data_IF_878904144444
#
_entry.id   IF_878904144444
#
_cell.length_a   1.000
_cell.length_b   1.000
_cell.length_c   1.000
_cell.angle_alpha   90.00
_cell.angle_beta   90.00
_cell.angle_gamma   90.00
#
_symmetry.space_group_name_H-M   'P 1'
#
loop_
_entity.id
_entity.type
_entity.pdbx_description
1 polymer ?
#
# COMPACT_ATOMS: atom_id res chain seq x y z
N UNK A 1 16.45 -7.06 20.79
CA UNK A 1 14.94 -7.23 20.44
C UNK A 1 14.98 -7.03 18.69
N UNK A 2 14.26 -7.57 18.13
CA UNK A 2 14.60 -7.75 16.65
C UNK A 2 13.06 -6.97 16.36
N UNK A 3 13.11 -5.99 15.33
CA UNK A 3 11.95 -5.82 14.69
C UNK A 3 11.67 -6.61 13.84
N UNK A 4 10.41 -7.20 13.27
CA UNK A 4 9.91 -8.15 12.71
C UNK A 4 9.12 -7.49 11.42
N UNK A 5 10.48 -7.14 10.84
CA UNK A 5 9.87 -6.45 8.92
C UNK A 5 9.53 -7.26 8.18
N UNK A 6 8.42 -7.37 8.77
CA UNK A 6 7.41 -8.06 7.26
C UNK A 6 7.20 -7.74 6.34
N UNK A 7 8.15 -6.87 5.90
CA UNK A 7 7.96 -6.83 3.84
C UNK A 7 7.52 -8.17 3.42
N UNK A 8 6.22 -7.93 3.32
CA UNK A 8 5.18 -9.47 2.85
C UNK A 8 5.59 -9.50 1.69
N UNK A 9 7.38 -10.81 0.79
CA UNK A 9 7.46 -10.66 0.03
C UNK A 9 6.36 -10.99 -1.05
N UNK A 10 6.56 -10.37 -2.17
CA UNK A 10 5.19 -10.11 -3.40
C UNK A 10 4.38 -11.68 -3.49
N UNK A 11 5.50 -12.86 -3.31
CA UNK A 11 5.06 -14.13 -3.31
C UNK A 11 4.08 -14.47 -2.81
N UNK A 12 3.85 -13.59 -1.08
CA UNK A 12 3.12 -13.98 0.12
C UNK A 12 1.89 -13.56 -0.30
N UNK A 13 1.43 -12.80 -1.05
CA UNK A 13 -0.02 -12.10 -1.60
C UNK A 13 -0.57 -12.72 -2.59
N UNK A 14 0.47 -13.47 -3.58
CA UNK A 14 0.19 -14.19 -4.62
C UNK A 14 -0.16 -15.77 -3.78
N UNK A 15 0.53 -15.77 -2.83
CA UNK A 15 0.14 -17.47 -2.49
C UNK A 15 -1.09 -17.81 -1.24
N UNK A 16 -1.07 -16.48 -1.09
CA UNK A 16 -1.97 -16.39 0.13
C UNK A 16 -3.64 -16.17 -0.99
N UNK A 17 -3.87 -15.24 -1.91
CA UNK A 17 -5.10 -15.03 -2.71
C UNK A 17 -5.16 -16.70 -3.56
N UNK A 18 -4.29 -17.26 -3.89
CA UNK A 18 -4.39 -18.14 -4.52
C UNK A 18 -4.67 -19.73 -3.65
N UNK A 19 -4.39 -19.72 -1.94
CA UNK A 19 -5.07 -20.48 -0.63
C UNK A 19 -6.66 -20.15 -1.22
N UNK A 20 -7.13 -18.86 -0.59
CA UNK A 20 -8.23 -18.60 -0.47
C UNK A 20 -9.40 -18.99 -1.91
N UNK A 21 -8.38 -18.95 -3.02
CA UNK A 21 -9.04 -19.19 -3.99
C UNK A 21 -9.42 -21.15 -4.26
N UNK A 22 -8.47 -21.34 -3.86
CA UNK A 22 -8.29 -22.94 -4.12
C UNK A 22 -9.03 -23.43 -2.29
N UNK A 23 -9.31 -22.75 -1.25
CA UNK A 23 -10.09 -22.65 -0.35
C UNK A 23 -11.73 -22.95 -1.06
N UNK A 24 -11.77 -22.05 -1.43
CA UNK A 24 -13.26 -21.48 -1.74
C UNK A 24 -13.85 -22.14 -2.66
N UNK A 25 -12.94 -23.33 -4.03
CA UNK A 25 -13.21 -23.81 -4.51
C UNK A 25 -13.53 -25.09 -3.79
N UNK A 26 -12.59 -25.73 -2.69
CA UNK A 26 -12.65 -26.48 -1.75
C UNK A 26 -14.03 -26.73 -1.58
N UNK A 27 -14.72 -25.75 -0.40
CA UNK A 27 -15.66 -25.51 0.12
C UNK A 27 -17.05 -25.41 -0.56
N UNK A 28 -16.82 -25.25 -2.18
CA UNK A 28 -18.16 -25.78 -2.96
C UNK A 28 -18.17 -26.91 -3.29
N UNK A 29 -16.74 -27.92 -3.71
CA UNK A 29 -17.32 -29.29 -3.36
C UNK A 29 -17.57 -29.99 -1.87
N UNK A 30 -17.01 -29.38 -1.03
CA UNK A 30 -17.53 -29.82 0.45
C UNK A 30 -19.08 -29.87 0.50
N UNK A 31 -19.57 -28.55 -0.13
CA UNK A 31 -20.69 -28.32 0.51
C UNK A 31 -21.77 -29.26 -0.55
N UNK A 32 -20.98 -29.52 -1.78
CA UNK A 32 -22.14 -30.62 -2.22
C UNK A 32 -21.68 -32.46 -1.94
N UNK A 33 -20.75 -32.63 -1.22
CA UNK A 33 -20.39 -33.86 -0.44
C UNK A 33 -21.67 -33.65 0.58
N UNK A 34 -21.35 -32.72 1.57
CA UNK A 34 -22.81 -32.53 3.01
C UNK A 34 -23.88 -32.62 1.80
N UNK A 35 -24.50 -31.91 1.05
CA UNK A 35 -26.17 -32.00 0.19
C UNK A 35 -26.16 -33.88 -0.02
N UNK A 36 -25.02 -34.11 -0.43
CA UNK A 36 -25.16 -35.73 -0.57
C UNK A 36 -25.46 -36.72 0.47
N UNK A 37 -25.13 -36.53 1.88
CA UNK A 37 -25.05 -36.66 3.14
C UNK A 37 -26.48 -36.37 3.92
N UNK A 38 -27.49 -35.35 3.43
CA UNK A 38 -28.64 -35.25 3.82
C UNK A 38 -29.73 -36.11 3.63
N UNK A 39 -30.37 -36.47 4.26
CA UNK A 39 -31.77 -36.81 4.43
C UNK A 39 -33.06 -36.32 3.54
N UNK A 40 -33.77 -36.48 2.71
CA UNK A 40 -34.62 -36.70 1.99
C UNK A 40 -35.60 -35.48 2.71
N UNK A 41 -36.04 -34.86 3.77
CA UNK A 41 -36.73 -34.64 4.55
C UNK A 41 -36.41 -33.46 5.15
N UNK A 42 -35.37 -33.00 4.94
CA UNK A 42 -34.48 -31.45 5.25
C UNK A 42 -34.46 -30.67 4.02
N UNK A 43 -34.57 -30.92 2.86
CA UNK A 43 -34.40 -30.68 1.57
C UNK A 43 -35.91 -29.98 0.88
N UNK A 44 -36.85 -29.54 1.85
CA UNK A 44 -38.30 -29.08 1.81
C UNK A 44 -37.76 -27.36 1.39
N UNK A 45 -38.61 -27.15 -0.14
CA UNK A 45 -38.09 -25.45 -0.56
C UNK A 45 -38.42 -24.52 -0.21
N UNK A 46 -38.76 -24.74 0.81
CA UNK A 46 -38.98 -23.62 2.28
C UNK A 46 -37.50 -23.07 3.10
N UNK A 47 -37.25 -24.30 3.68
CA UNK A 47 -35.42 -24.03 4.11
C UNK A 47 -34.45 -24.11 3.28
N UNK A 48 -35.06 -24.37 1.87
CA UNK A 48 -33.73 -24.39 1.13
C UNK A 48 -33.45 -22.59 0.82
N UNK A 49 -34.85 -22.11 0.51
CA UNK A 49 -35.17 -20.77 0.36
C UNK A 49 -34.71 -19.93 1.56
N UNK A 50 -34.98 -20.00 2.77
CA UNK A 50 -34.42 -19.62 3.69
C UNK A 50 -32.66 -19.27 4.15
N UNK A 51 -32.27 -20.35 3.88
CA UNK A 51 -31.02 -20.54 3.73
C UNK A 51 -30.48 -20.10 2.45
N UNK A 52 -30.85 -19.80 1.65
CA UNK A 52 -30.24 -19.09 0.03
C UNK A 52 -30.54 -17.42 0.64
N UNK A 53 -31.26 -16.99 1.20
CA UNK A 53 -31.52 -16.05 1.88
C UNK A 53 -30.72 -15.44 3.21
N UNK A 54 -30.36 -16.43 3.83
CA UNK A 54 -29.38 -15.97 4.68
C UNK A 54 -27.68 -15.73 4.33
N UNK A 55 -27.60 -16.66 3.04
CA UNK A 55 -26.32 -16.91 2.33
C UNK A 55 -26.10 -15.30 1.41
N UNK A 56 -27.34 -15.18 0.59
CA UNK A 56 -27.38 -13.90 0.27
C UNK A 56 -26.88 -12.61 1.17
N UNK A 57 -27.55 -12.57 2.64
CA UNK A 57 -27.28 -11.52 3.28
C UNK A 57 -25.83 -11.47 3.99
N UNK A 58 -25.29 -12.68 3.79
CA UNK A 58 -23.93 -12.83 4.24
C UNK A 58 -23.22 -12.61 3.00
N UNK A 59 -23.27 -12.60 1.32
CA UNK A 59 -22.57 -12.44 0.54
C UNK A 59 -22.62 -10.70 0.25
N UNK A 60 -23.77 -10.06 0.47
CA UNK A 60 -23.83 -8.57 0.48
C UNK A 60 -22.71 -8.10 1.59
N UNK A 61 -23.24 -8.36 2.98
CA UNK A 61 -21.93 -7.75 3.54
C UNK A 61 -20.78 -7.96 3.57
N UNK A 62 -20.54 -9.24 3.14
CA UNK A 62 -18.90 -9.75 2.81
C UNK A 62 -18.18 -8.94 1.24
N UNK A 63 -19.08 -8.71 0.43
CA UNK A 63 -19.37 -7.43 -0.54
C UNK A 63 -18.91 -6.00 -0.11
N UNK A 64 -19.88 -5.61 0.83
CA UNK A 64 -19.41 -4.47 1.38
C UNK A 64 -17.90 -4.13 2.10
N UNK A 65 -17.83 -4.71 2.92
CA UNK A 65 -16.62 -5.08 3.93
C UNK A 65 -15.07 -4.84 3.18
N UNK A 66 -15.55 -6.18 1.73
CA UNK A 66 -14.16 -5.96 0.86
C UNK A 66 -14.01 -4.74 0.08
N UNK A 67 -15.19 -4.51 -0.37
CA UNK A 67 -15.20 -2.91 -1.11
C UNK A 67 -14.38 -1.72 0.01
N UNK A 68 -15.26 -1.63 1.41
CA UNK A 68 -14.54 -0.84 2.05
C UNK A 68 -12.56 -0.99 2.41
N UNK A 69 -12.31 -2.40 2.46
CA UNK A 69 -11.05 -2.55 2.48
C UNK A 69 -10.34 -2.20 1.29
N UNK A 70 -10.62 -2.52 0.13
CA UNK A 70 -9.61 -2.34 -1.18
C UNK A 70 -10.16 -0.77 -1.42
N UNK A 71 -11.11 -0.03 -0.76
CA UNK A 71 -10.91 1.07 -0.40
C UNK A 71 -9.74 1.67 0.55
N UNK A 72 -9.57 1.63 1.43
CA UNK A 72 -8.47 1.71 2.95
C UNK A 72 -7.06 1.40 2.32
N UNK A 73 -7.09 0.27 1.71
CA UNK A 73 -5.69 -0.63 0.89
C UNK A 73 -5.52 0.97 -0.37
N UNK A 74 -6.28 1.35 -0.81
CA UNK A 74 -6.02 2.20 -2.31
C UNK A 74 -5.65 3.61 -1.17
N UNK A 75 -6.29 4.00 -0.44
CA UNK A 75 -5.91 5.11 0.66
C UNK A 75 -4.54 4.67 0.92
N UNK A 76 -4.07 3.60 1.58
CA UNK A 76 -2.34 3.61 1.68
C UNK A 76 -1.39 3.66 0.50
N UNK A 77 -1.78 2.74 -0.51
CA UNK A 77 -1.12 3.35 -1.63
C UNK A 77 -0.99 4.36 -2.08
N UNK A 78 -1.98 5.43 -1.89
CA UNK A 78 -2.12 7.04 -3.03
C UNK A 78 -1.54 8.05 -1.28
N UNK A 79 -1.27 7.70 -0.12
CA UNK A 79 -0.49 8.18 0.48
C UNK A 79 0.98 7.79 0.20
N UNK A 80 1.15 7.02 -0.15
CA UNK A 80 2.56 6.31 -0.13
C UNK A 80 3.43 7.57 -1.84
N UNK A 81 2.29 7.10 -2.89
CA UNK A 81 2.52 7.80 -3.72
C UNK A 81 2.62 9.65 -3.89
N UNK A 82 1.62 9.90 -2.48
CA UNK A 82 1.73 11.50 -2.28
C UNK A 82 3.00 11.66 -1.54
N UNK A 83 3.77 11.07 -0.79
CA UNK A 83 4.68 11.10 0.11
C UNK A 83 5.92 10.93 -0.66
N UNK A 84 6.03 10.27 -1.85
CA UNK A 84 7.42 10.61 -2.97
C UNK A 84 7.02 11.68 -3.35
N UNK A 85 5.83 12.24 -3.67
CA UNK A 85 5.55 13.63 -4.25
C UNK A 85 6.17 14.82 -3.37
N UNK A 86 5.49 14.32 -2.29
CA UNK A 86 5.86 15.67 -1.43
C UNK A 86 7.56 15.92 -1.24
N UNK A 87 8.53 14.79 -1.02
CA UNK A 87 9.77 14.58 -0.35
C UNK A 87 10.19 15.56 -1.68
N UNK A 88 10.08 14.98 -3.10
CA UNK A 88 10.81 15.85 -4.42
C UNK A 88 10.39 17.08 -4.57
N UNK A 89 9.06 17.80 -4.22
CA UNK A 89 9.29 19.29 -4.45
C UNK A 89 9.82 19.87 -3.44
N UNK A 90 9.72 19.02 -2.09
CA UNK A 90 10.42 19.95 -1.36
C UNK A 90 12.04 19.70 -1.04
N UNK A 91 12.25 18.77 -1.85
CA UNK A 91 13.82 18.65 -2.16
C UNK A 91 13.74 19.75 -3.53
N UNK A 92 12.91 20.11 -4.17
CA UNK A 92 13.43 20.94 -5.29
C UNK A 92 13.14 22.40 -4.34
N UNK A 93 12.33 22.40 -3.93
CA UNK A 93 12.43 23.48 -2.88
C UNK A 93 13.25 24.84 -2.61
N UNK A 94 13.87 23.57 -1.62
CA UNK A 94 15.12 23.17 -0.72
C UNK A 94 16.49 23.70 -1.76
N UNK A 95 16.39 23.04 -3.02
CA UNK A 95 17.79 23.57 -4.00
C UNK A 95 17.12 24.54 -4.41
N UNK A 96 16.22 25.49 -4.52
CA UNK A 96 15.88 26.91 -5.36
C UNK A 96 16.00 27.97 -4.29
N UNK A 97 15.74 27.33 -2.44
CA UNK A 97 16.12 28.39 -1.51
C UNK A 97 17.45 28.52 -2.18
N UNK A 98 17.85 27.43 -1.71
CA UNK A 98 19.50 27.42 -1.12
C UNK A 98 19.79 28.37 -2.36
N UNK A 99 20.04 28.06 -4.04
CA UNK A 99 20.03 28.80 -5.19
C UNK A 99 20.07 29.78 -5.06
N UNK A 100 19.27 30.53 -4.64
CA UNK A 100 18.77 31.89 -4.38
C UNK A 100 19.66 32.17 -3.56
N UNK A 101 19.80 31.99 -2.55
CA UNK A 101 21.13 32.49 -1.16
C UNK A 101 22.38 33.15 -1.73
N UNK A 102 22.70 32.52 -2.57
CA UNK A 102 23.98 32.46 -3.43
C UNK A 102 25.21 31.01 -3.41
N UNK A 103 25.97 31.64 -3.56
CA UNK A 103 27.32 30.61 -3.51
C UNK A 103 27.79 29.99 -2.15
N UNK A 104 27.40 30.65 -1.28
CA UNK A 104 27.44 30.48 0.25
C UNK A 104 27.17 28.69 0.86
N UNK A 105 26.19 28.72 -0.24
CA UNK A 105 25.39 26.90 0.06
C UNK A 105 25.63 26.04 -0.71
N UNK A 106 26.77 26.30 -1.40
CA UNK A 106 27.36 25.25 -2.37
C UNK A 106 27.67 23.84 -1.68
N UNK A 107 28.02 24.08 -0.40
CA UNK A 107 28.39 22.57 0.36
C UNK A 107 26.88 21.70 0.47
N UNK A 108 25.94 22.88 1.25
CA UNK A 108 24.26 22.14 1.59
C UNK A 108 24.20 21.74 0.15
N UNK A 109 24.25 22.04 -0.89
CA UNK A 109 23.67 21.44 -2.45
C UNK A 109 24.00 20.61 -2.84
N UNK A 110 25.75 19.89 -2.65
CA UNK A 110 26.27 19.34 -3.04
C UNK A 110 25.68 17.73 -1.73
N UNK A 111 25.20 18.00 -0.73
CA UNK A 111 25.11 16.89 0.13
C UNK A 111 23.74 16.45 -0.32
N UNK A 112 22.32 17.69 -0.55
CA UNK A 112 21.11 17.37 -1.04
C UNK A 112 21.20 16.85 -1.91
N UNK A 113 22.22 16.87 -3.34
CA UNK A 113 22.10 16.43 -4.57
C UNK A 113 22.81 14.75 -4.81
N UNK A 114 23.75 14.67 -3.41
CA UNK A 114 24.19 13.31 -2.88
C UNK A 114 23.44 12.29 -2.48
N UNK A 115 21.62 13.16 -1.57
CA UNK A 115 21.31 12.49 -0.79
C UNK A 115 20.08 12.26 -2.28
N UNK A 116 20.06 12.54 -3.13
CA UNK A 116 19.45 12.55 -4.05
C UNK A 116 19.77 11.81 -5.23
N UNK A 117 20.85 11.65 -5.06
CA UNK A 117 21.50 9.85 -6.17
C UNK A 117 21.60 9.19 -5.54
N UNK A 118 21.46 9.08 -4.08
CA UNK A 118 21.50 7.76 -3.58
C UNK A 118 19.66 7.20 -3.77
N UNK A 119 19.20 8.28 -3.34
CA UNK A 119 17.36 7.44 -3.51
C UNK A 119 17.38 7.32 -5.13
N UNK A 120 17.95 8.30 -6.07
CA UNK A 120 17.34 7.84 -7.74
C UNK A 120 18.19 6.19 -7.78
N UNK A 121 19.58 5.94 -7.54
CA UNK A 121 19.78 4.44 -7.59
C UNK A 121 18.98 3.37 -6.99
N UNK A 122 17.91 3.80 -6.61
CA UNK A 122 16.80 2.90 -6.12
C UNK A 122 15.87 3.02 -7.01
N UNK A 123 15.52 3.64 -8.13
CA UNK A 123 14.78 3.49 -8.32
C UNK A 123 14.92 2.41 -10.13
N UNK A 124 13.70 1.64 -9.99
CA UNK A 124 13.95 0.47 -11.03
C UNK A 124 13.95 1.25 -12.55
N UNK A 125 14.91 0.74 -13.76
CA UNK A 125 14.88 0.94 -14.69
C UNK A 125 13.50 1.48 -15.28
N UNK A 126 12.32 0.62 -15.05
CA UNK A 126 11.07 0.90 -15.27
C UNK A 126 10.35 2.17 -14.74
N UNK A 127 11.37 2.59 -14.12
CA UNK A 127 10.73 4.32 -13.38
C UNK A 127 10.14 3.66 -11.92
N UNK A 128 9.81 2.61 -11.37
CA UNK A 128 9.15 1.94 -10.15
C UNK A 128 9.95 2.04 -8.72
N UNK A 129 9.84 2.40 -7.66
CA UNK A 129 11.01 2.07 -6.37
C UNK A 129 11.22 0.91 -6.31
N UNK A 130 12.27 0.43 -6.71
CA UNK A 130 12.72 -0.68 -6.36
C UNK A 130 13.11 -0.92 -4.70
N UNK A 131 13.38 -1.84 -4.22
CA UNK A 131 13.66 -2.73 -2.69
C UNK A 131 13.89 -1.50 -1.57
N UNK A 132 13.32 -1.77 -0.59
CA UNK A 132 13.67 -1.28 0.79
C UNK A 132 14.81 -0.46 1.06
N UNK A 133 14.53 0.81 1.42
CA UNK A 133 15.02 1.71 1.87
C UNK A 133 14.20 3.36 2.26
N UNK A 134 13.43 3.55 1.62
CA UNK A 134 12.77 4.60 1.82
C UNK A 134 12.27 4.67 3.34
N UNK A 135 12.33 3.84 3.90
CA UNK A 135 12.07 3.08 5.02
C UNK A 135 12.52 3.38 6.60
N UNK A 136 13.90 3.42 5.89
CA UNK A 136 14.48 4.14 7.30
C UNK A 136 14.30 5.81 8.25
N UNK A 137 13.32 5.44 9.01
CA UNK A 137 12.77 6.73 10.13
C UNK A 137 14.24 7.44 10.37
N UNK A 138 15.25 6.85 11.10
CA UNK A 138 16.29 7.35 11.50
C UNK A 138 17.72 7.81 10.94
N UNK A 139 17.61 7.27 9.57
CA UNK A 139 18.73 7.78 8.70
C UNK A 139 18.21 9.20 8.37
N UNK A 140 17.13 9.72 7.65
CA UNK A 140 16.05 10.86 7.38
C UNK A 140 16.45 11.63 8.32
N UNK A 141 16.08 11.44 9.34
CA UNK A 141 15.49 12.52 10.23
C UNK A 141 17.22 13.23 10.87
N UNK A 142 18.00 12.45 11.38
CA UNK A 142 19.25 12.88 11.44
C UNK A 142 19.61 13.76 10.13
N UNK A 143 19.74 13.26 9.06
CA UNK A 143 19.49 14.55 8.08
C UNK A 143 19.24 15.28 7.91
N UNK A 144 17.92 15.35 7.80
CA UNK A 144 16.92 16.77 7.81
C UNK A 144 17.65 17.66 9.10
N UNK A 145 17.87 17.30 10.14
CA UNK A 145 18.77 17.80 11.69
C UNK A 145 20.24 18.54 11.13
N UNK A 146 20.72 17.93 10.47
CA UNK A 146 22.35 18.37 9.68
C UNK A 146 21.74 19.33 8.81
N UNK A 147 20.65 19.71 8.17
CA UNK A 147 20.73 19.88 7.01
C UNK A 147 19.95 21.54 7.64
N UNK A 148 19.34 21.32 9.02
CA UNK A 148 19.02 22.96 9.57
C UNK A 148 19.99 22.87 10.35
N UNK A 149 20.62 22.22 10.63
CA UNK A 149 21.97 22.86 11.07
C UNK A 149 22.68 23.55 10.36
N UNK A 150 23.31 23.59 9.53
CA UNK A 150 24.27 23.88 7.99
C UNK A 150 23.32 24.83 7.93
N UNK A 151 22.09 24.86 7.61
CA UNK A 151 21.21 26.59 6.99
C UNK A 151 21.14 27.15 8.22
N UNK A 152 21.20 26.82 9.41
CA UNK A 152 21.58 28.16 10.36
C UNK A 152 22.53 28.64 10.24
N UNK A 153 23.50 27.73 10.15
CA UNK A 153 25.33 28.38 10.21
C UNK A 153 25.43 29.37 9.37
N UNK A 154 24.71 29.76 8.04
CA UNK A 154 24.69 30.83 6.91
C UNK A 154 24.55 32.01 8.01
N UNK A 155 25.89 33.12 7.49
CA UNK A 155 25.18 34.18 8.06
C UNK A 155 24.46 35.32 6.70
N UNK A 156 23.30 35.41 6.85
CA UNK A 156 22.39 36.41 5.94
C UNK A 156 23.05 38.03 6.27
N UNK A 157 23.45 38.51 5.32
CA UNK A 157 23.69 40.11 5.31
C UNK A 157 23.09 40.91 4.72
N UNK A 158 21.96 40.47 3.86
CA UNK A 158 21.21 41.09 3.11
C UNK A 158 19.38 40.43 3.20
N UNK A 159 18.28 40.88 3.64
CA UNK A 159 16.95 40.72 3.69
C UNK A 159 16.60 39.62 2.26
N UNK A 160 17.18 39.50 1.29
CA UNK A 160 17.04 38.55 0.70
C UNK A 160 17.57 37.47 0.95
N UNK A 161 18.95 36.80 1.25
CA UNK A 161 19.63 35.92 2.30
C UNK A 161 18.76 35.77 2.98
N UNK A 162 18.13 36.59 3.87
CA UNK A 162 17.34 36.05 5.47
C UNK A 162 16.31 35.04 5.11
N UNK A 163 15.34 35.90 4.07
CA UNK A 163 14.36 35.30 2.94
C UNK A 163 14.38 34.06 2.27
N UNK A 164 15.56 33.38 1.84
CA UNK A 164 16.06 32.55 0.96
C UNK A 164 16.57 31.22 2.26
N UNK A 165 17.13 31.67 3.68
CA UNK A 165 17.29 30.95 4.52
C UNK A 165 16.13 30.03 5.52
N UNK A 166 15.09 31.07 5.21
CA UNK A 166 13.82 30.88 5.97
C UNK A 166 13.24 29.95 5.31
N UNK A 167 13.26 30.25 3.59
CA UNK A 167 12.61 29.35 3.12
C UNK A 167 13.02 27.83 3.07
N UNK A 168 13.96 27.69 2.51
CA UNK A 168 14.96 26.27 2.97
C UNK A 168 14.75 25.95 4.76
N UNK A 169 14.64 27.07 5.72
CA UNK A 169 14.34 25.73 6.60
C UNK A 169 13.05 25.29 6.79
N UNK A 170 11.94 26.27 6.25
CA UNK A 170 10.56 25.53 5.88
C UNK A 170 10.47 24.03 5.38
N UNK A 171 11.42 24.18 4.26
CA UNK A 171 11.18 23.03 3.30
C UNK A 171 11.81 21.98 3.57
N UNK A 172 12.44 22.16 4.88
CA UNK A 172 13.32 20.95 5.40
C UNK A 172 12.43 20.44 6.83
N UNK A 173 11.33 21.82 7.18
CA UNK A 173 10.40 21.60 8.81
C UNK A 173 9.48 20.23 7.72
N UNK A 174 8.77 21.08 6.45
CA UNK A 174 8.22 19.97 5.97
C UNK A 174 8.44 18.22 5.15
N UNK A 175 10.04 18.68 5.12
CA UNK A 175 10.07 17.30 4.82
C UNK A 175 10.43 16.27 6.35
N UNK A 176 10.79 16.88 7.64
CA UNK A 176 10.21 16.38 9.12
C UNK A 176 9.44 16.00 8.88
N UNK A 177 7.87 16.53 9.05
CA UNK A 177 6.72 16.56 9.51
C UNK A 177 6.20 15.06 8.52
N UNK A 178 6.47 15.26 7.38
CA UNK A 178 6.12 14.30 6.16
C UNK A 178 6.88 12.83 6.74
N UNK A 179 8.11 13.02 7.44
CA UNK A 179 8.71 11.52 7.75
C UNK A 179 8.48 11.42 9.01
N UNK A 180 7.74 11.94 9.98
CA UNK A 180 6.84 11.74 11.36
C UNK A 180 5.84 11.23 11.07
N UNK A 181 4.95 11.66 9.84
CA UNK A 181 3.82 11.23 9.96
C UNK A 181 4.01 9.84 9.42
N UNK A 182 4.98 9.30 8.39
CA UNK A 182 5.03 8.22 8.03
C UNK A 182 4.95 6.94 8.66
N UNK A 183 6.01 7.41 9.97
CA UNK A 183 7.05 6.37 10.97
C UNK A 183 5.64 6.02 11.65
N UNK A 184 4.77 7.04 12.10
CA UNK A 184 3.78 7.07 13.28
C UNK A 184 2.48 5.84 12.39
N UNK A 185 2.25 6.10 11.02
CA UNK A 185 1.34 5.55 10.42
C UNK A 185 1.62 4.02 10.15
N UNK A 186 2.79 3.39 10.14
CA UNK A 186 3.19 2.44 10.21
C UNK A 186 2.76 1.41 10.94
N UNK A 187 2.27 1.76 11.87
CA UNK A 187 1.82 0.99 13.26
C UNK A 187 0.45 0.67 13.13
N UNK A 188 -0.33 1.25 12.53
CA UNK A 188 -1.72 0.79 12.61
C UNK A 188 -1.28 -0.68 10.93
N UNK A 189 -0.90 -1.13 11.53
CA UNK A 189 -1.27 -2.21 11.08
C UNK A 189 -2.61 -3.06 10.97
N UNK A 190 -3.85 -2.25 10.38
CA UNK A 190 -5.20 -3.01 10.43
C UNK A 190 -6.01 -3.59 9.62
N UNK A 191 -5.72 -4.70 8.76
CA UNK A 191 -6.42 -5.48 7.89
C UNK A 191 -6.44 -6.79 8.69
N UNK A 192 -5.46 -7.56 9.33
CA UNK A 192 -5.11 -9.23 9.39
C UNK A 192 -6.77 -9.98 9.60
N UNK A 193 -7.23 -9.20 11.15
CA UNK A 193 -8.65 -9.31 11.64
C UNK A 193 -9.50 -9.43 10.41
N UNK A 194 -9.96 -8.72 10.24
CA UNK A 194 -10.63 -8.20 8.80
C UNK A 194 -11.15 -9.27 7.25
N UNK A 195 -9.27 -9.29 7.58
CA UNK A 195 -9.01 -9.97 6.36
C UNK A 195 -9.74 -11.76 6.62
N UNK A 196 -9.23 -12.46 7.91
CA UNK A 196 -9.64 -13.81 8.16
C UNK A 196 -10.95 -13.84 8.54
N UNK A 197 -11.58 -12.29 8.80
CA UNK A 197 -13.10 -13.06 8.90
C UNK A 197 -13.93 -12.71 7.48
N UNK A 198 -13.64 -11.78 6.88
CA UNK A 198 -14.26 -11.87 4.99
C UNK A 198 -13.84 -13.34 4.34
N UNK A 199 -12.52 -13.30 4.69
CA UNK A 199 -12.11 -14.88 3.96
C UNK A 199 -13.24 -16.26 4.94
N UNK A 200 -13.49 -15.91 5.92
CA UNK A 200 -14.34 -17.25 6.42
C UNK A 200 -15.66 -16.96 5.83
N UNK A 201 -16.03 -15.81 5.56
CA UNK A 201 -17.24 -15.78 5.16
C UNK A 201 -17.63 -15.89 3.82
N UNK A 202 -16.89 -15.93 3.29
CA UNK A 202 -16.76 -16.25 1.79
C UNK A 202 -16.61 -17.70 1.84
N UNK A 203 -15.54 -19.18 2.18
CA UNK A 203 -16.12 -20.00 2.74
C UNK A 203 -17.06 -20.43 2.63
N UNK A 204 -17.62 -19.79 4.33
CA UNK A 204 -19.05 -20.30 4.75
C UNK A 204 -20.42 -20.12 3.28
N UNK A 205 -20.13 -18.61 2.21
CA UNK A 205 -20.95 -18.52 1.42
C UNK A 205 -20.93 -19.85 0.44
N UNK A 206 -19.56 -20.22 -0.14
CA UNK A 206 -19.36 -21.02 -1.23
C UNK A 206 -19.73 -22.52 -0.34
N UNK A 207 -19.80 -22.77 0.99
CA UNK A 207 -20.33 -24.46 1.36
C UNK A 207 -21.55 -24.06 0.84
N UNK A 208 -22.49 -23.23 1.22
CA UNK A 208 -23.86 -23.11 1.54
C UNK A 208 -24.44 -22.92 -0.36
N UNK A 209 -23.84 -21.91 -0.99
CA UNK A 209 -23.74 -22.58 -2.34
C UNK A 209 -23.56 -23.74 -3.26
N UNK A 210 -22.53 -24.39 -2.84
CA UNK A 210 -22.49 -25.56 -3.44
C UNK A 210 -22.88 -26.83 -2.64
N UNK A 211 -23.86 -26.73 -1.19
CA UNK A 211 -25.19 -27.57 -1.25
C UNK A 211 -25.95 -27.55 -1.95
N UNK A 212 -26.11 -26.54 -3.03
CA UNK A 212 -27.78 -26.09 -3.01
C UNK A 212 -27.74 -25.92 -4.87
N UNK A 213 -26.33 -25.94 -5.47
CA UNK A 213 -25.81 -25.43 -6.64
C UNK A 213 -25.48 -26.95 -7.61
N UNK A 214 -25.13 -28.11 -6.69
CA UNK A 214 -23.99 -28.75 -7.63
C UNK A 214 -24.22 -29.53 -8.92
N UNK A 215 -25.24 -29.81 -9.05
CA UNK A 215 -26.28 -30.71 -10.08
C UNK A 215 -26.09 -29.61 -11.35
N UNK A 216 -25.97 -27.98 -11.67
CA UNK A 216 -25.99 -27.89 -12.58
C UNK A 216 -24.29 -27.15 -13.45
N UNK A 217 -23.87 -27.78 -14.45
CA UNK A 217 -22.54 -27.61 -14.82
C UNK A 217 -22.29 -25.80 -14.72
N UNK A 218 -23.67 -25.24 -15.57
CA UNK A 218 -23.50 -23.67 -16.00
C UNK A 218 -23.01 -22.87 -14.32
N UNK A 219 -23.78 -23.32 -13.17
CA UNK A 219 -23.92 -22.57 -11.93
C UNK A 219 -22.52 -22.71 -11.76
N UNK A 220 -21.58 -23.87 -11.85
CA UNK A 220 -20.49 -24.52 -11.01
C UNK A 220 -19.09 -23.31 -11.96
N UNK A 221 -19.53 -23.00 -13.34
CA UNK A 221 -18.69 -22.15 -13.57
C UNK A 221 -18.84 -20.82 -13.18
N UNK A 222 -20.18 -19.94 -12.73
CA UNK A 222 -20.32 -18.99 -12.65
C UNK A 222 -19.89 -18.93 -11.20
N UNK A 223 -19.79 -19.96 -10.13
CA UNK A 223 -19.39 -20.34 -9.17
C UNK A 223 -17.85 -20.23 -8.90
N UNK A 224 -17.21 -20.75 -9.90
CA UNK A 224 -15.52 -20.82 -10.16
C UNK A 224 -15.10 -19.28 -10.65
N UNK A 225 -15.93 -18.17 -11.34
CA UNK A 225 -16.04 -16.95 -11.55
C UNK A 225 -15.83 -16.48 -10.31
N UNK A 226 -16.52 -16.19 -9.85
CA UNK A 226 -16.86 -15.55 -8.15
C UNK A 226 -15.89 -15.66 -7.26
N UNK A 227 -15.18 -17.25 -7.74
CA UNK A 227 -14.24 -17.59 -6.58
C UNK A 227 -13.04 -16.37 -6.72
N UNK A 228 -12.86 -16.77 -7.87
CA UNK A 228 -11.75 -15.77 -8.75
C UNK A 228 -11.96 -13.90 -8.51
N UNK A 229 -12.39 -13.89 -8.44
CA UNK A 229 -13.36 -12.34 -8.22
C UNK A 229 -13.25 -12.34 -6.90
N UNK A 230 -13.22 -12.86 -5.61
CA UNK A 230 -13.05 -13.01 -3.95
C UNK A 230 -11.40 -12.96 -3.90
N UNK A 231 -10.80 -14.02 -4.60
CA UNK A 231 -9.52 -14.47 -4.38
C UNK A 231 -8.58 -12.95 -5.57
N UNK A 232 -9.01 -12.47 -6.52
CA UNK A 232 -8.33 -11.57 -7.20
C UNK A 232 -8.59 -9.65 -6.01
N UNK A 233 -9.80 -9.94 -5.54
CA UNK A 233 -10.05 -8.70 -4.55
C UNK A 233 -9.06 -8.79 -3.65
N UNK A 234 -8.78 -9.44 -3.06
CA UNK A 234 -8.32 -9.88 -1.66
C UNK A 234 -6.88 -10.00 -2.03
N UNK A 235 -6.33 -10.07 -3.42
CA UNK A 235 -5.00 -10.09 -3.63
C UNK A 235 -5.18 -8.72 -3.93
N UNK A 236 -5.84 -7.62 -4.76
CA UNK A 236 -5.74 -6.22 -5.23
C UNK A 236 -5.29 -5.97 -3.39
N UNK A 237 -6.31 -5.90 -3.01
CA UNK A 237 -6.05 -5.68 -1.03
C UNK A 237 -4.64 -6.08 -0.51
N UNK A 238 -4.02 -6.89 -0.24
CA UNK A 238 -3.15 -6.73 -0.07
C UNK A 238 -1.81 -5.96 -0.69
N UNK A 239 -1.66 -6.20 -1.76
CA UNK A 239 -1.00 -5.80 -3.17
C UNK A 239 -0.99 -3.73 -2.52
N UNK A 240 -1.96 -3.02 -2.93
CA UNK A 240 -2.28 -2.16 -2.43
C UNK A 240 -1.83 -1.70 -0.74
N UNK A 241 -1.84 -2.63 -0.25
CA UNK A 241 -1.39 -2.47 1.29
C UNK A 241 0.21 -2.07 1.09
N UNK A 242 0.80 -3.35 0.19
CA UNK A 242 2.07 -2.97 0.13
C UNK A 242 2.89 -2.50 -1.05
N UNK A 243 2.95 -1.18 -0.64
CA UNK A 243 2.97 -0.02 -2.03
C UNK A 243 4.53 0.38 -2.42
N UNK A 244 5.45 -0.22 -1.69
CA UNK A 244 6.60 -0.40 -2.22
C UNK A 244 7.48 -1.91 -2.46
N UNK A 245 6.38 -2.77 -1.71
CA UNK A 245 7.13 -4.16 -1.68
C UNK A 245 6.26 -5.39 -2.97
N UNK A 246 5.29 -4.81 -3.24
CA UNK A 246 4.40 -5.70 -4.36
C UNK A 246 4.81 -5.37 -5.61
N UNK A 247 4.29 -6.01 -6.50
CA UNK A 247 4.17 -5.93 -7.98
C UNK A 247 3.34 -4.64 -8.29
N UNK A 248 2.16 -4.41 -7.46
CA UNK A 248 1.60 -2.84 -7.74
C UNK A 248 2.67 -1.55 -7.23
N UNK A 249 4.31 -1.61 -7.94
CA UNK A 249 4.60 -0.42 -6.92
C UNK A 249 4.36 1.26 -7.39
N UNK A 250 4.67 2.19 -6.06
CA UNK A 250 4.55 3.45 -6.51
C UNK A 250 5.11 3.97 -7.36
N UNK A 251 5.21 4.92 -8.32
CA UNK A 251 6.23 5.53 -8.99
C UNK A 251 7.71 6.36 -8.62
N UNK A 252 8.57 6.19 -8.71
CA UNK A 252 9.62 6.99 -8.70
C UNK A 252 10.06 7.74 -9.59
N UNK A 253 8.90 8.52 -10.37
CA UNK A 253 9.43 9.26 -11.33
C UNK A 253 9.55 10.55 -11.14
N UNK A 254 8.76 11.29 -9.77
CA UNK A 254 9.17 12.77 -9.36
C UNK A 254 10.41 12.77 -8.55
N UNK A 255 11.21 11.78 -7.93
CA UNK A 255 12.41 12.03 -7.55
C UNK A 255 13.49 11.68 -8.62
N UNK A 256 13.47 11.04 -9.58
CA UNK A 256 13.94 11.25 -11.17
C UNK A 256 13.97 12.41 -11.66
N UNK A 257 12.89 12.72 -11.82
CA UNK A 257 12.53 14.56 -12.17
C UNK A 257 13.21 15.43 -11.29
N UNK A 258 12.86 15.78 -9.90
CA UNK A 258 13.84 16.52 -9.16
C UNK A 258 15.73 16.37 -9.43
N UNK A 259 15.88 15.00 -9.50
CA UNK A 259 17.46 15.10 -10.03
C UNK A 259 17.75 15.52 -11.13
N UNK A 260 16.72 15.70 -11.80
CA UNK A 260 17.48 15.73 -13.72
C UNK A 260 17.42 17.21 -13.15
N UNK A 261 16.54 18.56 -12.83
CA UNK A 261 16.65 19.57 -12.16
C UNK A 261 17.49 20.25 -11.66
N UNK A 262 17.79 19.12 -9.82
CA UNK A 262 19.38 19.66 -9.70
C UNK A 262 20.62 19.38 -10.56
N UNK A 263 20.45 18.99 -11.32
CA UNK A 263 21.48 18.53 -12.04
C UNK A 263 21.72 19.81 -13.28
N UNK A 264 20.55 20.63 -13.71
CA UNK A 264 20.78 21.84 -14.24
C UNK A 264 21.58 22.70 -13.32
N UNK A 265 22.45 23.73 -14.01
CA UNK A 265 23.46 24.97 -13.53
C UNK A 265 23.07 25.69 -12.83
#
# INVERSE_FOLDING_TARGET
>A
MRPYAWGVPPMFAILFSLGVFVFACGSLYLGGWIARRMPEGHLVYEAQKAAQFGISMMATLAALVLGFMVTSARATFDRANDDIVGVSTSILLLDRALSGYGPETAPIRSDVRAFLARATERVAPNGEMDTIVFRLPHTSLSLITRLQSSILALQPDTEGKWWFQHRALEATAQLAQQRILTSEHEKSSEPIPLLVVVTAWIVLIFIGMGTFAMHNASVRVVLFCAALAFSGSIFLVMELESPYTGLLRVSGAPLLQAATELALP
#
